data_IF_115355830432
#
_entry.id   IF_115355830432
#
_cell.length_a   1.000
_cell.length_b   1.000
_cell.length_c   1.000
_cell.angle_alpha   90.00
_cell.angle_beta   90.00
_cell.angle_gamma   90.00
#
_symmetry.space_group_name_H-M   'P 1'
#
loop_
_entity.id
_entity.type
_entity.pdbx_description
1 polymer ?
#
# COMPACT_ATOMS: atom_id res chain seq x y z
N UNK A 1 25.49 -40.90 29.39
CA UNK A 1 25.19 -41.19 28.30
C UNK A 1 26.24 -40.39 27.25
N UNK A 2 26.93 -41.83 26.16
CA UNK A 2 28.19 -41.28 25.47
C UNK A 2 28.34 -40.46 24.90
N UNK A 3 28.80 -39.23 24.81
CA UNK A 3 29.00 -38.05 23.64
C UNK A 3 28.53 -38.93 22.18
N UNK A 4 29.59 -39.63 21.68
CA UNK A 4 29.53 -40.45 20.47
C UNK A 4 28.11 -40.46 20.02
N UNK A 5 27.06 -41.36 21.14
CA UNK A 5 25.81 -41.57 20.36
C UNK A 5 24.77 -40.15 20.47
N UNK A 6 25.42 -39.06 21.19
CA UNK A 6 24.30 -37.45 20.66
C UNK A 6 24.95 -37.15 19.54
N UNK A 7 26.34 -37.51 18.73
CA UNK A 7 26.65 -36.79 17.42
C UNK A 7 26.16 -37.63 16.52
N UNK A 8 26.00 -39.32 16.65
CA UNK A 8 25.72 -39.71 15.30
C UNK A 8 23.93 -39.56 15.31
N UNK A 9 23.40 -39.43 16.44
CA UNK A 9 22.37 -39.39 16.71
C UNK A 9 21.80 -37.54 15.74
N UNK A 10 22.40 -36.51 16.02
CA UNK A 10 22.63 -35.38 14.86
C UNK A 10 23.22 -35.31 13.93
N UNK A 11 23.98 -35.92 13.58
CA UNK A 11 24.13 -36.32 12.10
C UNK A 11 23.26 -36.80 11.17
N UNK A 12 22.45 -38.21 12.19
CA UNK A 12 21.34 -38.96 11.10
C UNK A 12 19.93 -38.20 10.87
N UNK A 13 20.00 -37.12 11.89
CA UNK A 13 18.67 -35.59 11.17
C UNK A 13 18.74 -34.65 10.72
N UNK A 14 19.84 -34.79 9.85
CA UNK A 14 19.90 -33.29 8.54
C UNK A 14 18.96 -34.04 7.61
N UNK A 15 17.41 -33.67 7.78
CA UNK A 15 16.76 -33.67 6.62
C UNK A 15 17.55 -33.50 5.17
N UNK A 16 17.76 -34.70 4.28
CA UNK A 16 17.79 -34.53 3.22
C UNK A 16 17.15 -33.77 2.42
N UNK A 17 17.29 -32.62 1.68
CA UNK A 17 16.98 -31.38 1.12
C UNK A 17 16.55 -32.43 -0.25
N UNK A 18 15.48 -32.51 -1.01
CA UNK A 18 15.22 -33.32 -2.19
C UNK A 18 15.96 -31.93 -3.06
N UNK A 19 16.64 -32.76 -3.90
CA UNK A 19 17.35 -31.60 -5.07
C UNK A 19 16.40 -30.59 -5.93
N UNK A 20 15.16 -30.93 -5.95
CA UNK A 20 13.91 -29.95 -6.60
C UNK A 20 13.36 -29.12 -5.94
N UNK A 21 13.97 -29.61 -4.62
CA UNK A 21 13.51 -28.47 -3.18
C UNK A 21 14.31 -27.55 -2.94
N UNK A 22 15.62 -27.64 -3.77
CA UNK A 22 16.92 -26.62 -3.64
C UNK A 22 16.81 -25.41 -4.41
N UNK A 23 16.56 -26.44 -6.02
CA UNK A 23 16.72 -25.79 -7.16
C UNK A 23 15.63 -24.57 -7.03
N UNK A 24 14.04 -24.97 -6.16
CA UNK A 24 12.88 -23.74 -6.08
C UNK A 24 13.71 -22.60 -4.81
N UNK A 25 14.12 -22.94 -4.27
CA UNK A 25 14.80 -22.17 -3.16
C UNK A 25 15.70 -21.03 -4.27
N UNK A 26 16.57 -21.47 -4.92
CA UNK A 26 17.64 -21.37 -5.63
C UNK A 26 16.88 -20.28 -6.77
N UNK A 27 16.04 -20.57 -7.48
CA UNK A 27 14.99 -19.62 -8.40
C UNK A 27 14.18 -18.48 -7.66
N UNK A 28 13.78 -18.79 -5.81
CA UNK A 28 13.22 -18.01 -5.42
C UNK A 28 14.32 -16.77 -4.36
N UNK A 29 15.40 -17.38 -4.45
CA UNK A 29 16.53 -16.28 -4.33
C UNK A 29 17.21 -15.49 -5.38
N UNK A 30 16.95 -15.88 -6.66
CA UNK A 30 17.41 -15.59 -7.53
C UNK A 30 16.15 -14.06 -8.24
N UNK A 31 14.98 -14.45 -7.86
CA UNK A 31 13.83 -13.34 -8.00
C UNK A 31 13.66 -12.41 -7.07
N UNK A 32 14.16 -12.71 -5.63
CA UNK A 32 14.73 -11.55 -5.05
C UNK A 32 15.57 -10.62 -5.18
N UNK A 33 17.04 -11.45 -5.70
CA UNK A 33 18.26 -10.74 -5.80
C UNK A 33 17.97 -9.97 -6.99
N UNK A 34 17.08 -10.21 -7.99
CA UNK A 34 17.21 -9.39 -9.06
C UNK A 34 16.30 -7.93 -9.17
N UNK A 35 15.19 -8.52 -7.89
CA UNK A 35 13.72 -7.82 -8.08
C UNK A 35 15.40 -6.43 -6.77
N UNK A 36 15.89 -6.53 -5.80
CA UNK A 36 16.29 -5.78 -4.90
C UNK A 36 17.42 -5.24 -5.86
N UNK A 37 18.03 -5.81 -6.56
CA UNK A 37 18.99 -4.88 -7.77
C UNK A 37 18.80 -4.11 -8.51
N UNK A 38 17.46 -3.96 -8.49
CA UNK A 38 17.24 -3.71 -9.59
C UNK A 38 16.12 -2.38 -9.00
N UNK A 39 15.92 -2.31 -7.55
CA UNK A 39 15.60 -1.17 -6.75
C UNK A 39 17.25 -0.96 -6.04
N UNK A 40 17.86 -1.07 -6.27
CA UNK A 40 18.89 -0.04 -5.80
C UNK A 40 19.59 0.60 -6.73
N UNK A 41 19.45 0.77 -7.83
CA UNK A 41 19.87 1.03 -8.55
C UNK A 41 19.11 2.88 -8.47
N UNK A 42 17.88 2.84 -8.23
CA UNK A 42 17.04 3.71 -8.11
C UNK A 42 17.35 4.27 -6.86
N UNK A 43 18.68 3.84 -6.58
CA UNK A 43 18.80 4.80 -4.84
C UNK A 43 19.01 6.33 -5.02
N UNK A 44 19.80 6.58 -6.26
CA UNK A 44 20.12 7.71 -6.49
C UNK A 44 19.09 8.68 -7.21
N UNK A 45 17.73 8.47 -7.25
CA UNK A 45 16.91 9.16 -8.23
C UNK A 45 16.32 9.98 -7.07
N UNK A 46 16.23 11.21 -6.87
CA UNK A 46 15.49 12.33 -6.19
C UNK A 46 14.02 12.99 -6.47
N UNK A 47 13.54 12.15 -5.34
CA UNK A 47 11.80 12.26 -5.82
C UNK A 47 11.47 13.95 -5.64
N UNK A 48 10.35 14.61 -6.12
CA UNK A 48 9.70 15.64 -5.82
C UNK A 48 9.39 16.11 -4.52
N UNK A 49 8.84 14.98 -3.75
CA UNK A 49 8.13 15.21 -2.14
C UNK A 49 9.32 15.14 -1.50
N UNK A 50 10.83 15.19 -1.42
CA UNK A 50 11.76 14.93 -0.96
C UNK A 50 11.84 16.14 0.02
N UNK A 51 11.56 17.07 -0.64
CA UNK A 51 11.80 18.27 0.36
C UNK A 51 10.69 18.83 1.34
N UNK A 52 9.28 18.74 0.93
CA UNK A 52 8.11 18.65 1.80
C UNK A 52 8.30 17.90 2.99
N UNK A 53 8.82 16.20 3.10
CA UNK A 53 9.04 15.87 3.95
C UNK A 53 10.51 16.36 4.85
N UNK A 54 11.16 16.75 4.41
CA UNK A 54 12.44 17.58 5.06
C UNK A 54 12.18 18.77 5.53
N UNK A 55 11.33 19.32 5.36
CA UNK A 55 10.35 20.59 5.65
C UNK A 55 9.81 19.94 6.67
N UNK A 56 8.83 19.80 6.66
CA UNK A 56 7.82 18.76 7.78
C UNK A 56 8.33 18.23 9.02
N UNK A 57 9.67 17.69 9.10
CA UNK A 57 10.80 17.41 9.72
C UNK A 57 11.20 18.16 10.61
N UNK A 58 11.71 19.57 9.74
CA UNK A 58 12.57 20.09 10.47
C UNK A 58 11.21 21.07 11.68
N UNK A 59 9.93 21.45 10.63
CA UNK A 59 9.00 22.21 12.05
C UNK A 59 8.88 21.24 12.63
N UNK A 60 8.53 19.78 12.93
CA UNK A 60 8.13 19.01 13.82
C UNK A 60 9.35 19.12 14.90
N UNK A 61 10.53 19.25 14.53
CA UNK A 61 11.62 18.95 15.53
C UNK A 61 12.02 20.60 16.42
N UNK A 62 11.22 21.83 15.09
CA UNK A 62 11.13 22.96 16.15
C UNK A 62 9.69 23.32 16.80
N UNK A 63 8.89 22.04 16.68
CA UNK A 63 7.62 22.20 17.98
C UNK A 63 7.04 23.24 17.06
N UNK A 64 6.86 23.03 15.62
CA UNK A 64 5.45 23.95 14.52
C UNK A 64 5.00 22.92 14.11
N UNK A 65 3.73 22.89 14.17
CA UNK A 65 2.69 21.66 13.10
C UNK A 65 2.90 22.00 12.25
N UNK A 66 3.40 20.84 11.27
CA UNK A 66 4.39 20.87 10.28
C UNK A 66 2.64 21.30 9.33
N UNK A 67 1.62 20.78 9.29
CA UNK A 67 0.46 21.05 8.84
C UNK A 67 -0.23 22.13 8.39
N UNK A 68 0.20 23.49 9.22
CA UNK A 68 0.05 24.56 8.80
C UNK A 68 0.95 25.06 7.83
N UNK A 69 2.12 24.41 7.08
CA UNK A 69 2.35 24.97 6.03
C UNK A 69 1.68 23.63 4.92
N UNK A 70 1.48 22.93 5.23
CA UNK A 70 0.21 21.84 4.59
C UNK A 70 -0.91 22.77 3.68
N UNK A 71 -1.42 22.72 4.88
CA UNK A 71 -3.17 23.64 4.28
C UNK A 71 -2.52 25.42 3.80
N UNK A 72 -1.64 26.04 3.87
CA UNK A 72 -1.11 26.96 3.44
C UNK A 72 -0.75 27.08 1.97
N UNK A 73 0.01 25.43 1.69
CA UNK A 73 0.41 25.55 0.31
C UNK A 73 -0.78 24.48 -0.84
N UNK A 74 -1.73 23.98 -0.32
CA UNK A 74 -2.90 23.31 -0.98
C UNK A 74 -3.87 24.53 -1.00
N UNK A 75 -4.06 25.47 -0.65
CA UNK A 75 -4.96 26.69 -0.90
C UNK A 75 -4.36 27.87 -1.79
N UNK A 76 -2.90 27.72 -2.27
CA UNK A 76 -2.30 28.97 -2.95
C UNK A 76 -2.45 28.52 -4.56
N UNK A 77 -3.49 28.85 -5.18
CA UNK A 77 -3.59 28.49 -6.37
C UNK A 77 -2.24 28.72 -7.57
N UNK A 78 -1.43 29.26 -7.39
CA UNK A 78 -0.46 30.34 -7.69
C UNK A 78 1.05 28.96 -7.83
N UNK A 79 1.22 28.11 -7.16
CA UNK A 79 1.97 27.30 -7.07
C UNK A 79 1.28 25.66 -6.67
N UNK A 80 0.50 25.56 -7.60
CA UNK A 80 0.10 24.25 -7.72
C UNK A 80 0.78 22.90 -7.48
N UNK A 81 2.06 23.36 -7.62
CA UNK A 81 3.33 22.17 -7.11
C UNK A 81 3.74 21.83 -6.61
N UNK A 82 4.13 22.75 -5.47
CA UNK A 82 4.47 22.82 -3.87
C UNK A 82 3.63 22.81 -3.14
N UNK A 83 3.41 21.41 -2.83
CA UNK A 83 2.60 21.04 -1.74
C UNK A 83 3.42 19.87 -0.33
N UNK A 84 2.69 20.84 0.42
CA UNK A 84 2.99 20.30 2.00
C UNK A 84 2.91 18.69 2.44
N UNK A 85 3.86 18.35 3.52
CA UNK A 85 3.29 16.77 3.87
C UNK A 85 1.84 16.49 4.16
N UNK A 86 0.76 16.05 3.21
CA UNK A 86 -0.23 15.31 3.59
C UNK A 86 -0.75 13.94 3.97
N UNK A 87 -0.13 13.77 4.42
CA UNK A 87 0.01 12.13 5.43
C UNK A 87 -0.24 12.12 6.66
N UNK A 88 -0.96 11.38 7.14
CA UNK A 88 -0.59 11.01 8.67
C UNK A 88 0.56 10.77 8.75
N UNK A 89 1.61 10.91 10.46
CA UNK A 89 2.60 11.12 11.28
C UNK A 89 3.43 10.15 11.26
N UNK A 90 2.95 8.96 11.05
CA UNK A 90 3.76 7.88 10.68
C UNK A 90 4.66 8.20 10.05
N UNK A 91 4.75 8.42 8.78
CA UNK A 91 5.82 8.17 7.72
C UNK A 91 6.84 9.57 8.52
N UNK A 92 6.19 10.94 9.28
CA UNK A 92 6.78 11.80 9.44
C UNK A 92 7.97 11.20 10.59
N UNK A 93 7.69 10.52 11.50
CA UNK A 93 8.29 9.82 12.44
C UNK A 93 9.32 9.03 12.22
N UNK A 94 8.89 8.03 10.62
CA UNK A 94 9.81 7.19 10.25
C UNK A 94 11.34 7.92 9.75
N UNK A 95 10.51 8.70 9.14
CA UNK A 95 11.58 9.41 8.32
C UNK A 95 12.62 10.59 9.30
N UNK A 96 11.93 10.98 10.22
CA UNK A 96 12.47 11.89 11.31
C UNK A 96 13.71 11.38 11.86
N UNK A 97 13.52 9.94 12.28
CA UNK A 97 14.58 8.99 13.04
C UNK A 97 15.49 9.03 12.21
N UNK A 98 15.25 8.45 10.73
CA UNK A 98 16.50 8.31 9.63
C UNK A 98 16.83 9.64 9.06
N UNK A 99 16.60 10.48 9.01
CA UNK A 99 17.00 12.24 9.06
C UNK A 99 17.73 12.43 9.95
N UNK A 100 17.52 12.08 11.30
CA UNK A 100 18.38 12.36 12.35
C UNK A 100 20.14 11.29 12.22
N UNK A 101 20.03 9.51 12.04
CA UNK A 101 21.08 9.24 11.52
C UNK A 101 21.64 9.62 10.30
N UNK A 102 20.98 10.57 9.39
CA UNK A 102 21.65 10.96 8.05
C UNK A 102 22.91 12.12 8.48
N UNK A 103 22.08 13.18 9.55
CA UNK A 103 22.88 14.33 9.83
C UNK A 103 23.74 13.28 10.73
N UNK A 104 24.00 12.55 11.80
CA UNK A 104 24.97 11.64 12.55
C UNK A 104 26.42 11.60 11.95
N UNK A 105 25.46 10.44 10.51
CA UNK A 105 26.61 9.81 10.07
C UNK A 105 27.49 10.50 8.85
N UNK A 106 26.56 11.94 8.93
CA UNK A 106 26.63 12.36 7.09
C UNK A 106 26.44 11.65 5.80
N UNK A 107 25.63 11.16 6.55
CA UNK A 107 24.38 10.21 5.05
C UNK A 107 23.60 11.21 4.14
N UNK A 108 23.45 10.19 3.12
CA UNK A 108 22.34 11.29 2.59
C UNK A 108 21.33 10.83 2.88
N UNK A 109 20.31 11.75 3.52
CA UNK A 109 18.85 11.06 3.47
C UNK A 109 18.17 10.80 2.48
N UNK A 110 18.05 10.88 1.67
CA UNK A 110 17.49 10.16 0.36
C UNK A 110 17.76 8.61 0.05
N UNK A 111 19.20 8.03 0.84
CA UNK A 111 19.15 6.97 0.34
C UNK A 111 18.59 5.93 1.80
N UNK A 112 18.08 6.41 3.18
CA UNK A 112 18.35 5.72 3.84
C UNK A 112 16.54 6.07 3.78
N UNK A 113 15.85 6.73 3.35
CA UNK A 113 14.30 6.91 3.54
C UNK A 113 13.76 5.34 2.68
N UNK A 114 14.64 5.30 1.18
CA UNK A 114 14.28 4.50 0.59
C UNK A 114 14.80 3.03 1.16
N UNK A 115 15.33 2.81 2.45
CA UNK A 115 15.62 1.68 3.20
C UNK A 115 14.27 0.59 3.64
N UNK A 116 13.81 1.59 4.38
CA UNK A 116 12.36 0.64 4.79
C UNK A 116 11.24 0.80 4.08
N UNK A 117 11.26 0.97 2.84
CA UNK A 117 10.97 0.94 1.50
C UNK A 117 10.87 -0.48 0.98
N UNK A 118 12.03 -0.52 0.12
CA UNK A 118 12.62 -2.08 -0.22
C UNK A 118 12.50 -2.89 1.09
N UNK A 119 12.90 -2.89 2.10
CA UNK A 119 12.73 -3.83 3.14
C UNK A 119 11.11 -4.07 3.11
N UNK A 120 9.96 -3.29 2.79
CA UNK A 120 8.62 -3.60 2.84
C UNK A 120 8.82 -4.16 1.38
N UNK A 121 8.86 -3.93 0.52
CA UNK A 121 8.55 -4.44 -0.69
C UNK A 121 9.64 -5.69 -0.93
N UNK A 122 10.15 -6.32 -0.34
CA UNK A 122 10.58 -7.54 -0.26
C UNK A 122 9.55 -8.31 0.66
N UNK A 123 9.52 -7.59 2.04
CA UNK A 123 8.25 -8.16 2.77
C UNK A 123 6.58 -8.71 2.16
N UNK A 124 6.49 -8.02 1.36
CA UNK A 124 5.23 -8.43 0.29
C UNK A 124 5.57 -9.60 -0.26
N UNK A 125 6.84 -9.84 -0.69
CA UNK A 125 7.33 -11.00 -1.22
C UNK A 125 6.85 -11.95 -0.38
N UNK A 126 7.58 -11.94 0.81
CA UNK A 126 7.80 -12.99 2.15
C UNK A 126 6.16 -13.67 2.71
N UNK A 127 5.57 -12.26 2.21
CA UNK A 127 4.38 -12.67 2.76
C UNK A 127 3.85 -14.08 1.83
N UNK A 128 3.71 -13.91 0.41
CA UNK A 128 3.50 -14.52 -0.50
C UNK A 128 4.10 -15.75 -0.60
N UNK A 129 5.19 -15.87 -0.08
CA UNK A 129 6.11 -17.11 0.22
C UNK A 129 5.27 -18.05 1.10
N UNK A 130 5.09 -17.27 2.31
CA UNK A 130 4.42 -17.51 3.67
C UNK A 130 3.25 -18.05 2.73
N UNK A 131 2.30 -17.45 2.29
CA UNK A 131 0.78 -17.61 1.53
C UNK A 131 1.01 -19.14 0.85
N UNK A 132 1.82 -19.12 -0.24
CA UNK A 132 1.52 -20.06 -1.13
C UNK A 132 2.72 -21.84 -0.75
N UNK A 133 3.41 -21.29 -0.19
CA UNK A 133 4.51 -22.39 0.36
C UNK A 133 5.28 -22.69 -0.93
N UNK A 134 6.48 -23.61 -1.06
CA UNK A 134 7.10 -24.14 -2.34
C UNK A 134 6.23 -25.30 -2.62
N UNK A 135 5.26 -25.90 -2.02
CA UNK A 135 3.96 -26.70 -2.76
C UNK A 135 3.09 -26.43 -3.95
N UNK A 136 2.91 -24.75 -3.80
CA UNK A 136 2.29 -24.28 -4.93
C UNK A 136 3.45 -23.50 -6.15
N UNK A 137 4.34 -23.72 -6.14
CA UNK A 137 5.78 -23.26 -6.74
C UNK A 137 5.24 -22.05 -7.84
N UNK A 138 4.53 -22.93 -8.86
CA UNK A 138 3.79 -21.94 -10.12
C UNK A 138 3.39 -20.20 -9.45
N UNK A 139 1.99 -20.86 -9.20
CA UNK A 139 1.36 -19.85 -8.30
C UNK A 139 1.98 -18.68 -7.92
N UNK A 140 2.95 -19.13 -7.01
CA UNK A 140 4.01 -17.94 -6.34
C UNK A 140 4.85 -17.44 -7.34
N UNK A 141 5.56 -18.02 -8.67
CA UNK A 141 6.54 -17.48 -8.73
C UNK A 141 6.14 -16.25 -9.48
N UNK A 142 4.42 -16.81 -10.14
CA UNK A 142 4.21 -15.43 -10.70
C UNK A 142 3.59 -14.59 -9.92
N UNK A 143 3.03 -14.63 -8.99
CA UNK A 143 2.61 -13.85 -7.96
C UNK A 143 4.25 -13.08 -7.53
N UNK A 144 5.00 -13.75 -7.38
CA UNK A 144 6.35 -12.54 -7.20
C UNK A 144 6.73 -11.67 -8.19
N UNK A 145 6.67 -12.39 -9.47
CA UNK A 145 6.86 -11.74 -10.24
C UNK A 145 6.08 -10.81 -11.04
N UNK A 146 4.67 -11.08 -10.99
CA UNK A 146 3.55 -9.49 -10.62
C UNK A 146 4.03 -8.55 -9.84
N UNK A 147 4.00 -8.49 -8.49
CA UNK A 147 4.57 -8.01 -7.43
C UNK A 147 5.90 -7.08 -8.27
N UNK A 148 7.03 -7.65 -8.08
CA UNK A 148 8.29 -7.31 -8.13
C UNK A 148 7.94 -6.51 -9.62
N UNK A 149 7.71 -7.13 -10.18
CA UNK A 149 8.15 -6.69 -11.53
C UNK A 149 6.80 -6.26 -12.54
N UNK A 150 5.94 -5.52 -11.51
CA UNK A 150 4.72 -4.65 -11.85
C UNK A 150 4.82 -3.44 -13.03
N UNK A 151 3.66 -2.98 -13.65
CA UNK A 151 3.64 -2.36 -14.89
C UNK A 151 4.61 -1.01 -14.19
N UNK A 152 3.82 -0.38 -13.40
CA UNK A 152 4.45 0.80 -12.67
C UNK A 152 6.00 0.98 -12.66
N UNK A 153 6.53 -0.09 -11.83
CA UNK A 153 8.11 0.08 -12.05
C UNK A 153 8.61 -0.38 -13.37
N UNK A 154 8.15 -0.99 -14.00
CA UNK A 154 8.62 -0.95 -15.97
C UNK A 154 8.46 -0.39 -16.21
N UNK A 155 7.43 0.46 -16.41
CA UNK A 155 7.42 1.99 -17.48
C UNK A 155 7.57 3.44 -16.80
N UNK A 156 7.97 3.74 -15.56
CA UNK A 156 8.10 4.86 -15.19
C UNK A 156 9.91 4.36 -14.48
N UNK A 157 10.31 3.11 -14.07
CA UNK A 157 12.20 2.82 -13.73
C UNK A 157 12.12 4.29 -12.20
N UNK A 158 10.98 4.32 -11.74
CA UNK A 158 10.80 4.95 -10.05
C UNK A 158 10.40 3.86 -9.58
N UNK A 159 11.42 3.85 -8.51
CA UNK A 159 10.99 3.25 -7.29
C UNK A 159 9.95 3.94 -6.54
N UNK A 160 8.82 2.83 -6.12
CA UNK A 160 7.86 3.09 -5.91
C UNK A 160 7.92 3.94 -3.90
N UNK A 161 7.01 5.13 -4.12
CA UNK A 161 7.17 5.77 -3.07
C UNK A 161 6.44 5.29 -1.65
N UNK A 162 6.45 5.92 -0.84
CA UNK A 162 6.07 5.03 0.61
C UNK A 162 4.86 3.97 0.62
N UNK A 163 4.17 3.62 -0.59
CA UNK A 163 3.29 3.06 -0.92
C UNK A 163 3.46 1.61 -0.78
N UNK A 164 4.75 0.62 -0.96
CA UNK A 164 5.01 -0.89 -0.33
C UNK A 164 5.05 -0.82 1.30
N UNK A 165 5.73 0.06 2.08
CA UNK A 165 5.00 0.20 3.58
C UNK A 165 3.80 0.01 3.69
N UNK A 166 2.84 0.81 3.49
CA UNK A 166 1.11 0.69 3.51
C UNK A 166 1.21 -0.72 3.29
N UNK A 167 0.66 -1.10 2.32
CA UNK A 167 0.33 -2.30 1.40
C UNK A 167 1.30 -3.37 2.36
N UNK A 168 2.40 -3.83 2.63
CA UNK A 168 3.36 -4.96 3.43
C UNK A 168 2.21 -4.55 4.75
N UNK A 169 2.25 -3.71 5.68
CA UNK A 169 0.97 -3.82 6.56
C UNK A 169 -0.31 -3.68 6.69
N UNK A 170 -0.55 -3.67 5.33
CA UNK A 170 -2.03 -3.59 5.12
C UNK A 170 -1.77 -5.34 5.25
N UNK A 171 -1.26 -6.20 4.24
CA UNK A 171 -1.22 -7.27 3.85
C UNK A 171 -1.14 -8.03 5.63
N UNK A 172 -0.45 -7.69 6.35
CA UNK A 172 0.07 -8.49 7.55
C UNK A 172 -1.38 -8.03 8.43
N UNK A 173 -1.50 -6.87 8.10
CA UNK A 173 -3.15 -6.74 9.19
C UNK A 173 -3.89 -8.21 8.50
N UNK A 174 -3.99 -8.00 7.23
CA UNK A 174 -5.37 -9.11 6.68
C UNK A 174 -4.74 -10.56 7.37
N UNK A 175 -3.62 -11.20 7.09
CA UNK A 175 -3.10 -12.14 7.83
C UNK A 175 -3.28 -12.25 9.02
N UNK A 176 -3.32 -11.65 9.71
CA UNK A 176 -3.74 -11.81 11.29
C UNK A 176 -5.06 -11.39 11.67
N UNK A 177 -5.77 -10.78 10.73
CA UNK A 177 -7.25 -10.79 10.96
C UNK A 177 -8.13 -12.36 10.81
N UNK A 178 -9.26 -12.61 12.05
CA UNK A 178 -9.62 -13.93 12.83
C UNK A 178 -8.40 -15.01 13.40
N UNK A 179 -6.89 -14.20 13.48
CA UNK A 179 -5.99 -15.37 14.07
C UNK A 179 -5.95 -14.07 15.36
N UNK A 180 -5.54 -13.05 15.74
CA UNK A 180 -5.20 -12.12 16.14
C UNK A 180 -6.06 -10.76 16.12
N UNK A 181 -7.21 -10.18 16.51
CA UNK A 181 -7.35 -8.85 16.50
C UNK A 181 -6.76 -8.20 17.01
N UNK A 182 -6.06 -7.78 17.83
CA UNK A 182 -5.35 -6.94 18.76
C UNK A 182 -4.67 -6.40 17.26
N UNK A 183 -3.21 -7.84 17.00
CA UNK A 183 -2.21 -7.33 16.12
C UNK A 183 -2.78 -6.69 14.71
N UNK A 184 -3.60 -7.38 14.31
CA UNK A 184 -4.38 -7.30 13.34
C UNK A 184 -5.16 -5.94 13.50
N UNK A 185 -5.58 -5.00 14.14
CA UNK A 185 -5.83 -3.63 14.41
C UNK A 185 -5.06 -2.76 14.35
N UNK A 186 -3.72 -2.80 15.45
CA UNK A 186 -2.30 -2.63 15.60
C UNK A 186 -1.86 -2.12 13.68
N UNK A 187 -1.52 -3.07 13.21
CA UNK A 187 -1.08 -3.19 11.96
C UNK A 187 -2.41 -2.45 11.22
N UNK A 188 -3.33 -2.91 11.37
CA UNK A 188 -4.28 -1.56 10.12
C UNK A 188 -3.98 -0.36 10.19
N UNK A 189 -4.11 -0.15 11.37
CA UNK A 189 -3.69 1.13 12.21
C UNK A 189 -2.36 1.80 11.48
N UNK A 190 -1.12 1.11 12.04
CA UNK A 190 0.01 1.84 11.30
C UNK A 190 -0.23 1.40 9.90
N UNK A 191 -0.51 0.70 8.89
CA UNK A 191 -1.05 1.12 7.59
C UNK A 191 -1.57 2.22 6.79
N UNK A 192 -2.72 2.40 7.65
CA UNK A 192 -3.60 3.68 7.61
C UNK A 192 -2.72 4.87 8.40
N UNK A 193 -1.88 4.88 9.23
CA UNK A 193 -0.85 5.75 9.49
C UNK A 193 0.27 5.76 8.46
N UNK A 194 0.46 5.29 7.55
CA UNK A 194 1.19 5.39 6.27
C UNK A 194 0.78 6.15 5.25
N UNK A 195 -0.42 5.56 4.84
CA UNK A 195 -1.27 6.17 3.94
C UNK A 195 -2.55 5.99 4.15
N UNK A 196 -3.55 7.08 3.90
CA UNK A 196 -5.07 6.51 4.19
C UNK A 196 -5.67 5.45 3.62
N UNK A 197 -5.46 5.45 2.47
CA UNK A 197 -6.52 3.82 1.38
C UNK A 197 -6.60 2.47 2.15
N UNK A 198 -6.27 1.98 3.36
CA UNK A 198 -6.62 1.47 3.32
C UNK A 198 -7.90 1.37 4.34
N UNK A 199 -8.36 2.20 4.61
CA UNK A 199 -9.51 2.69 4.91
C UNK A 199 -10.70 2.75 4.52
N UNK A 200 -10.78 2.08 2.73
CA UNK A 200 -11.75 1.22 2.42
C UNK A 200 -12.11 -0.06 3.28
N UNK A 201 -11.46 -0.19 3.45
CA UNK A 201 -11.04 -2.28 3.54
C UNK A 201 -11.55 -2.08 5.22
N UNK A 202 -12.16 -1.10 6.24
CA UNK A 202 -12.15 -0.76 7.80
C UNK A 202 -13.92 -1.66 7.43
N UNK A 203 -14.68 -1.93 7.11
CA UNK A 203 -15.59 -2.69 7.54
C UNK A 203 -15.64 -3.98 7.85
N UNK A 204 -14.70 -4.68 6.51
CA UNK A 204 -14.11 -6.07 6.47
C UNK A 204 -13.69 -6.60 7.71
N UNK A 205 -12.42 -5.64 8.30
CA UNK A 205 -12.14 -5.96 9.59
C UNK A 205 -13.22 -6.20 10.65
N UNK A 206 -14.03 -4.95 11.04
CA UNK A 206 -14.70 -5.28 11.54
C UNK A 206 -16.09 -6.18 11.40
N UNK A 207 -16.32 -6.44 10.30
CA UNK A 207 -17.23 -8.01 9.96
C UNK A 207 -16.39 -9.42 10.32
N UNK A 208 -14.79 -9.56 9.99
CA UNK A 208 -14.63 -10.59 9.77
C UNK A 208 -13.21 -10.73 11.36
N UNK A 209 -13.20 -10.02 12.07
CA UNK A 209 -12.86 -9.80 13.28
C UNK A 209 -13.68 -10.45 14.68
N UNK A 210 -12.70 -11.73 15.56
CA UNK A 210 -13.40 -12.24 15.98
C UNK A 210 -13.94 -11.29 17.47
N UNK A 211 -12.92 -10.26 18.13
CA UNK A 211 -13.51 -9.45 19.06
C UNK A 211 -13.38 -8.21 18.80
N UNK A 212 -14.12 -7.57 18.13
CA UNK A 212 -14.22 -6.26 17.36
C UNK A 212 -13.99 -5.27 18.45
N UNK A 213 -14.15 -5.32 19.49
CA UNK A 213 -13.96 -4.36 20.39
C UNK A 213 -12.29 -4.09 20.97
N UNK A 214 -11.21 -5.55 21.02
CA UNK A 214 -10.49 -5.53 20.91
C UNK A 214 -9.64 -4.77 19.93
N UNK A 215 -10.08 -5.10 18.49
CA UNK A 215 -9.86 -4.57 17.35
C UNK A 215 -9.51 -3.03 17.51
N UNK A 216 -11.11 -2.61 17.92
CA UNK A 216 -11.34 -1.12 17.75
C UNK A 216 -10.33 -0.49 18.66
N UNK A 217 -10.20 -1.07 19.80
CA UNK A 217 -9.10 -0.28 20.60
C UNK A 217 -7.39 -0.29 20.79
N UNK A 218 -7.01 -1.45 19.71
CA UNK A 218 -6.17 -1.88 18.97
C UNK A 218 -5.87 -0.48 18.16
N UNK A 219 -6.74 -0.28 17.40
CA UNK A 219 -6.30 0.59 16.33
C UNK A 219 -6.57 2.66 17.17
N UNK A 220 -7.41 2.53 17.99
CA UNK A 220 -7.38 3.93 18.79
C UNK A 220 -6.25 4.14 19.79
N UNK A 221 -6.02 3.03 19.91
CA UNK A 221 -4.58 2.99 20.72
C UNK A 221 -3.32 3.59 19.91
N UNK A 222 -3.17 3.08 19.05
CA UNK A 222 -2.09 3.29 18.10
C UNK A 222 -2.30 4.55 17.01
N UNK A 223 -3.59 4.32 16.92
CA UNK A 223 -3.85 6.11 16.53
C UNK A 223 -3.43 7.37 16.94
N UNK A 224 -4.09 6.98 18.77
CA UNK A 224 -3.79 8.33 19.57
C UNK A 224 -2.31 8.55 19.65
N UNK A 225 -1.32 6.99 19.94
CA UNK A 225 0.03 6.90 20.29
C UNK A 225 0.79 7.88 18.94
N UNK A 226 0.29 7.74 17.46
CA UNK A 226 0.75 8.21 16.16
C UNK A 226 0.57 9.67 16.44
N UNK A 227 -0.70 10.35 16.57
CA UNK A 227 -1.35 11.46 17.00
C UNK A 227 -0.54 12.16 18.25
N UNK A 228 -0.19 11.46 18.89
CA UNK A 228 0.33 12.27 20.84
C UNK A 228 1.13 13.87 20.29
N UNK A 229 2.17 14.02 19.56
CA UNK A 229 2.52 15.55 19.60
C UNK A 229 1.22 16.83 19.07
N UNK A 230 0.23 15.94 17.87
CA UNK A 230 -0.96 17.37 17.74
C UNK A 230 -2.10 17.11 18.70
N UNK A 231 -1.87 16.58 19.53
CA UNK A 231 -2.95 16.26 20.42
C UNK A 231 -3.16 17.20 22.11
N UNK A 232 -2.02 17.99 21.94
CA UNK A 232 -2.04 19.06 22.99
C UNK A 232 -3.14 19.99 22.75
N UNK A 233 -3.40 20.63 21.72
CA UNK A 233 -4.56 21.49 22.21
C UNK A 233 -5.30 21.26 20.96
N UNK A 234 -6.51 21.88 21.27
CA UNK A 234 -7.45 21.46 19.96
C UNK A 234 -7.29 22.24 18.66
N UNK A 235 -6.49 23.19 18.48
CA UNK A 235 -6.52 23.85 17.06
C UNK A 235 -5.32 22.96 16.57
N UNK A 236 -4.29 22.71 16.89
CA UNK A 236 -3.17 21.77 16.26
C UNK A 236 -3.52 20.70 16.05
N UNK A 237 -4.78 20.01 16.56
CA UNK A 237 -5.20 18.84 16.60
C UNK A 237 -6.62 18.79 14.76
N UNK A 238 -7.28 19.90 15.41
CA UNK A 238 -7.74 20.36 13.78
C UNK A 238 -7.05 20.68 12.65
N UNK A 239 -5.71 21.23 12.77
CA UNK A 239 -4.90 21.41 11.77
C UNK A 239 -4.07 20.04 11.10
N UNK A 240 -3.94 19.68 11.82
CA UNK A 240 -3.34 18.23 11.55
C UNK A 240 -4.40 17.12 10.84
N UNK A 241 -5.71 17.02 11.82
CA UNK A 241 -6.72 16.59 10.59
C UNK A 241 -7.24 17.29 9.30
N UNK A 242 -7.10 18.43 9.35
CA UNK A 242 -7.35 19.11 8.01
C UNK A 242 -6.30 19.11 7.01
N UNK A 243 -5.03 18.90 7.51
CA UNK A 243 -3.96 18.82 6.74
C UNK A 243 -3.71 17.16 6.09
N UNK A 244 -4.25 16.38 7.16
CA UNK A 244 -4.10 15.24 6.35
C UNK A 244 -5.19 14.54 5.54
N UNK A 245 -6.75 15.07 6.34
CA UNK A 245 -7.67 14.01 5.78
C UNK A 245 -8.30 15.28 4.54
N UNK A 246 -8.41 16.48 4.46
CA UNK A 246 -8.95 17.07 4.14
C UNK A 246 -8.80 18.15 2.76
N UNK A 247 -7.20 17.99 2.45
CA UNK A 247 -6.55 18.81 1.46
C UNK A 247 -6.42 18.59 0.39
N UNK A 248 -7.12 17.26 0.55
CA UNK A 248 -6.97 16.91 -1.29
C UNK A 248 -8.08 17.03 -2.14
N UNK A 249 -9.16 17.33 -1.02
CA UNK A 249 -10.90 17.84 -1.32
C UNK A 249 -10.63 19.27 -2.55
N UNK A 250 -9.43 20.12 -2.27
CA UNK A 250 -9.30 21.18 -2.47
C UNK A 250 -8.45 21.52 -4.60
N UNK A 251 -7.55 19.84 -4.29
CA UNK A 251 -7.09 20.06 -5.70
C UNK A 251 -7.80 20.00 -6.62
N UNK A 252 -7.32 20.93 -7.91
CA UNK A 252 -7.57 20.60 -9.33
C UNK A 252 -7.31 19.06 -9.46
N UNK A 253 -8.32 18.72 -10.29
CA UNK A 253 -8.42 16.89 -10.66
C UNK A 253 -7.53 16.51 -11.50
N UNK A 254 -6.44 16.03 -10.29
CA UNK A 254 -5.37 14.90 -10.48
C UNK A 254 -5.27 13.96 -11.29
N UNK A 255 -6.00 13.92 -12.17
CA UNK A 255 -6.05 12.18 -12.28
C UNK A 255 -7.43 11.94 -12.93
N UNK A 256 -7.64 10.83 -13.66
CA UNK A 256 -9.12 10.37 -14.55
C UNK A 256 -9.72 8.98 -13.83
N UNK A 257 -11.16 9.11 -13.19
CA UNK A 257 -11.55 7.91 -13.26
C UNK A 257 -11.99 6.86 -13.71
N UNK A 258 -12.05 5.55 -13.46
CA UNK A 258 -11.41 4.33 -14.39
C UNK A 258 -12.89 5.01 -15.43
N UNK A 259 -14.40 5.18 -15.08
CA UNK A 259 -15.27 5.23 -15.88
C UNK A 259 -14.88 6.84 -16.84
N UNK A 260 -14.31 7.78 -16.79
CA UNK A 260 -13.21 8.52 -17.20
C UNK A 260 -12.93 8.12 -18.42
N UNK A 261 -11.71 7.11 -18.08
CA UNK A 261 -10.87 6.87 -19.51
C UNK A 261 -11.30 6.20 -20.84
N UNK A 262 -13.13 5.76 -20.49
CA UNK A 262 -14.20 5.25 -21.26
C UNK A 262 -14.59 6.42 -21.72
N UNK A 263 -14.89 7.46 -21.34
CA UNK A 263 -15.29 9.06 -21.52
C UNK A 263 -14.13 9.78 -22.53
N UNK A 264 -12.33 9.38 -22.47
CA UNK A 264 -11.49 9.73 -23.00
C UNK A 264 -11.43 8.71 -24.12
N UNK A 265 -11.77 7.87 -24.26
CA UNK A 265 -11.20 7.28 -25.76
C UNK A 265 -12.66 6.92 -26.51
N UNK A 266 -13.33 7.43 -26.33
CA UNK A 266 -14.98 7.45 -26.81
C UNK A 266 -15.19 8.86 -26.77
N UNK A 267 -14.76 9.62 -26.24
CA UNK A 267 -14.77 10.89 -26.61
C UNK A 267 -16.41 11.65 -25.75
N UNK A 268 -17.28 10.83 -24.87
CA UNK A 268 -18.44 10.97 -23.88
C UNK A 268 -17.84 11.66 -23.05
N UNK A 269 -18.77 12.76 -22.41
CA UNK A 269 -18.93 13.33 -21.46
C UNK A 269 -19.62 12.75 -20.96
N UNK A 270 -19.57 12.04 -20.15
CA UNK A 270 -20.05 11.37 -18.90
C UNK A 270 -20.20 11.74 -17.39
N UNK A 271 -19.50 12.58 -17.41
CA UNK A 271 -19.06 13.70 -16.21
C UNK A 271 -19.76 14.93 -16.09
N UNK A 272 -20.93 15.49 -16.88
CA UNK A 272 -21.73 16.43 -17.13
C UNK A 272 -23.40 16.01 -16.13
N UNK A 273 -23.30 14.83 -15.87
CA UNK A 273 -24.80 14.31 -15.33
C UNK A 273 -24.53 13.66 -13.70
N UNK A 274 -23.23 13.52 -13.41
CA UNK A 274 -23.05 13.06 -11.74
C UNK A 274 -22.32 13.87 -11.57
N UNK A 275 -22.24 14.71 -9.90
CA UNK A 275 -21.64 15.86 -9.22
C UNK A 275 -20.62 14.82 -8.81
N UNK A 276 -18.99 15.14 -9.08
CA UNK A 276 -18.20 14.65 -8.08
C UNK A 276 -18.07 13.90 -6.53
N UNK A 277 -18.94 14.93 -5.77
CA UNK A 277 -19.13 14.66 -4.62
C UNK A 277 -19.72 12.59 -4.58
N UNK A 278 -20.47 12.20 -5.64
CA UNK A 278 -21.20 10.73 -5.69
C UNK A 278 -19.73 10.12 -5.68
N UNK A 279 -19.26 10.13 -6.87
CA UNK A 279 -17.84 9.72 -7.10
C UNK A 279 -16.90 8.88 -5.82
N UNK A 280 -16.59 10.71 -5.12
CA UNK A 280 -16.21 10.09 -3.84
C UNK A 280 -16.59 9.08 -2.83
N UNK A 281 -18.14 9.76 -2.77
CA UNK A 281 -18.97 8.96 -1.68
C UNK A 281 -18.74 7.90 -1.79
N UNK A 282 -19.15 7.39 -3.48
CA UNK A 282 -19.70 5.73 -3.82
C UNK A 282 -17.76 4.98 -3.50
N UNK A 283 -16.82 5.76 -4.27
CA UNK A 283 -15.44 4.74 -4.08
C UNK A 283 -15.46 4.55 -2.48
N UNK A 284 -15.77 5.09 -1.73
CA UNK A 284 -15.41 4.95 0.22
C UNK A 284 -16.34 4.22 0.63
N UNK A 285 -17.84 4.25 0.28
CA UNK A 285 -19.14 3.33 1.01
C UNK A 285 -19.50 2.25 0.43
N UNK A 286 -19.26 2.03 -1.67
CA UNK A 286 -19.91 1.19 -1.95
C UNK A 286 -19.11 -0.03 -2.12
N UNK A 287 -17.88 -0.39 -1.25
CA UNK A 287 -17.09 -1.44 -0.71
C UNK A 287 -17.78 -1.71 0.21
N UNK A 288 -17.93 -0.56 1.72
CA UNK A 288 -18.40 -1.24 2.35
C UNK A 288 -19.90 -1.50 2.85
N UNK A 289 -20.82 -1.32 2.09
CA UNK A 289 -21.92 -2.03 1.61
C UNK A 289 -22.11 -3.06 1.08
N UNK A 290 -20.93 -3.54 0.11
CA UNK A 290 -21.03 -4.99 -0.67
C UNK A 290 -20.27 -5.94 0.15
N UNK A 291 -19.50 -5.65 1.08
CA UNK A 291 -18.55 -6.24 1.46
C UNK A 291 -19.72 -6.84 2.86
N UNK A 292 -20.47 -5.29 3.39
CA UNK A 292 -21.62 -6.21 4.89
C UNK A 292 -22.16 -7.46 4.05
N UNK A 293 -22.90 -6.64 2.86
CA UNK A 293 -23.81 -8.02 2.11
C UNK A 293 -23.22 -9.10 2.37
N UNK A 294 -22.09 -9.34 1.62
CA UNK A 294 -21.49 -10.61 1.33
C UNK A 294 -21.12 -11.30 2.58
N UNK A 295 -20.59 -10.54 3.68
CA UNK A 295 -20.13 -11.38 4.78
C UNK A 295 -21.68 -11.69 5.83
N UNK A 296 -22.74 -11.02 5.37
CA UNK A 296 -23.86 -11.37 6.11
C UNK A 296 -24.37 -12.60 5.22
N UNK A 297 -24.69 -12.46 4.20
CA UNK A 297 -25.02 -13.94 3.46
C UNK A 297 -24.41 -14.75 3.38
N UNK A 298 -23.07 -14.68 3.15
CA UNK A 298 -21.95 -16.16 3.52
C UNK A 298 -20.76 -15.84 4.67
N UNK A 299 -20.59 -15.61 5.59
CA UNK A 299 -19.52 -15.47 6.36
C UNK A 299 -18.55 -16.56 6.37
N UNK A 300 -18.39 -17.02 5.41
CA UNK A 300 -17.18 -18.21 5.28
C UNK A 300 -15.97 -17.66 3.97
N UNK A 301 -16.80 -16.56 3.03
CA UNK A 301 -16.43 -16.19 2.11
C UNK A 301 -15.11 -15.43 2.53
N UNK A 302 -13.59 -15.26 1.80
CA UNK A 302 -12.67 -15.45 1.87
C UNK A 302 -12.42 -13.98 2.02
N UNK A 303 -11.89 -13.65 2.93
CA UNK A 303 -11.32 -11.91 3.15
C UNK A 303 -10.38 -11.75 1.71
N UNK A 304 -9.47 -12.03 1.35
CA UNK A 304 -8.54 -11.17 0.31
C UNK A 304 -9.67 -11.23 -1.07
N UNK A 305 -11.24 -12.17 -1.23
CA UNK A 305 -11.65 -12.21 -1.85
C UNK A 305 -12.46 -10.55 -2.01
N UNK A 306 -13.10 -10.54 -0.81
CA UNK A 306 -13.69 -9.28 -0.12
C UNK A 306 -13.05 -8.23 0.20
N UNK A 307 -11.75 -8.58 0.35
CA UNK A 307 -11.07 -7.01 0.33
C UNK A 307 -10.78 -6.60 -1.38
N UNK A 308 -10.51 -7.77 -2.58
CA UNK A 308 -10.23 -7.79 -3.86
C UNK A 308 -11.52 -6.73 -4.52
N UNK A 309 -12.94 -6.98 -3.63
CA UNK A 309 -13.58 -6.72 -4.27
C UNK A 309 -14.30 -5.12 -3.72
N UNK A 310 -13.79 -5.16 -2.96
CA UNK A 310 -13.38 -2.96 -2.39
C UNK A 310 -12.54 -2.80 -3.35
N UNK A 311 -11.45 -3.15 -2.98
CA UNK A 311 -10.65 -2.10 -4.25
C UNK A 311 -11.42 -1.77 -5.72
N UNK A 312 -11.88 -3.26 -5.96
CA UNK A 312 -12.61 -3.42 -7.55
C UNK A 312 -13.62 -1.83 -7.81
N UNK A 313 -14.24 -2.19 -6.59
CA UNK A 313 -15.55 -0.88 -6.29
C UNK A 313 -14.54 0.62 -6.32
N UNK A 314 -14.07 0.22 -5.23
CA UNK A 314 -13.10 1.92 -5.44
C UNK A 314 -12.53 2.29 -6.34
N UNK A 315 -11.75 1.28 -7.27
CA UNK A 315 -10.94 2.10 -8.56
C UNK A 315 -12.70 2.72 -9.84
N UNK A 316 -13.45 1.60 -9.64
CA UNK A 316 -14.89 2.07 -10.60
C UNK A 316 -15.47 3.53 -10.05
N UNK A 317 -15.30 3.46 -8.87
CA UNK A 317 -16.05 4.90 -8.74
C UNK A 317 -15.13 6.09 -7.97
N UNK A 318 -13.48 6.06 -8.08
CA UNK A 318 -12.99 6.66 -7.62
C UNK A 318 -12.70 7.85 -8.87
N UNK A 319 -12.88 9.36 -8.15
CA UNK A 319 -13.32 10.67 -8.92
C UNK A 319 -11.53 10.44 -9.68
N UNK A 320 -10.59 10.71 -8.79
CA UNK A 320 -9.22 10.50 -9.20
C UNK A 320 -8.34 9.10 -8.90
N UNK A 321 -8.05 8.92 -10.21
CA UNK A 321 -7.08 7.32 -10.11
C UNK A 321 -5.64 7.97 -10.46
N UNK A 322 -4.94 7.59 -9.43
CA UNK A 322 -3.60 8.40 -9.89
C UNK A 322 -2.87 7.03 -10.49
N UNK A 323 -1.25 7.25 -10.62
CA UNK A 323 -0.62 6.10 -11.12
C UNK A 323 0.10 4.94 -10.62
N UNK A 324 0.06 5.26 -8.84
CA UNK A 324 -0.08 4.21 -8.33
C UNK A 324 -1.26 3.45 -7.40
N UNK A 325 -2.40 4.05 -8.04
CA UNK A 325 -3.72 3.41 -6.91
C UNK A 325 -3.74 1.88 -7.36
N UNK A 326 -3.27 1.12 -8.85
CA UNK A 326 -3.67 -0.47 -9.05
C UNK A 326 -2.56 -0.73 -8.55
N UNK A 327 -1.19 -0.34 -7.98
CA UNK A 327 -0.44 -0.79 -7.11
C UNK A 327 -1.00 -1.47 -5.72
N UNK A 328 -1.62 -0.48 -5.11
CA UNK A 328 -2.41 -0.77 -3.63
C UNK A 328 -3.34 -2.51 -3.44
N UNK A 329 -3.87 -2.93 -4.64
CA UNK A 329 -4.77 -4.16 -4.68
C UNK A 329 -3.77 -5.12 -5.52
N UNK A 330 -2.78 -4.68 -6.04
CA UNK A 330 -2.15 -5.98 -6.48
C UNK A 330 -1.56 -7.79 -5.56
N UNK A 331 -1.48 -7.35 -4.87
CA UNK A 331 -0.96 -8.75 -3.82
C UNK A 331 -2.36 -9.15 -2.91
N UNK A 332 -3.60 -8.30 -2.66
CA UNK A 332 -4.81 -8.32 -2.53
C UNK A 332 -5.24 -9.73 -3.69
N UNK A 333 -5.29 -8.63 -4.99
CA UNK A 333 -6.09 -9.86 -6.58
C UNK A 333 -5.21 -10.91 -6.20
N UNK A 334 -3.90 -11.34 -5.92
CA UNK A 334 -3.56 -12.59 -6.14
C UNK A 334 -4.07 -13.33 -5.38
N UNK A 335 -3.94 -12.57 -3.91
CA UNK A 335 -4.65 -13.40 -2.66
C UNK A 335 -5.82 -14.25 -2.78
N UNK A 336 -6.59 -13.51 -3.42
CA UNK A 336 -7.90 -13.16 -3.98
C UNK A 336 -8.41 -14.41 -4.95
N UNK A 337 -7.72 -13.88 -6.10
CA UNK A 337 -7.80 -14.89 -7.31
C UNK A 337 -6.95 -16.27 -6.64
N UNK A 338 -6.31 -16.84 -5.91
CA UNK A 338 -6.17 -17.86 -5.37
C UNK A 338 -7.00 -18.34 -4.94
N UNK A 339 -8.34 -17.32 -4.12
CA UNK A 339 -9.43 -18.50 -2.73
C UNK A 339 -9.92 -18.62 -4.06
N UNK A 340 -10.35 -17.86 -4.82
CA UNK A 340 -11.26 -17.99 -5.93
C UNK A 340 -11.57 -19.67 -6.35
N UNK A 341 -10.64 -19.70 -7.02
CA UNK A 341 -9.99 -21.26 -7.75
C UNK A 341 -8.21 -21.63 -7.67
N UNK A 342 -8.24 -22.90 -7.01
CA UNK A 342 -6.62 -23.86 -7.18
C UNK A 342 -6.50 -23.94 -9.08
N UNK A 343 -6.54 -23.91 -9.67
CA UNK A 343 -6.24 -23.63 -10.97
C UNK A 343 -6.17 -22.63 -12.06
N UNK A 344 -6.34 -22.76 -13.31
CA UNK A 344 -6.48 -21.98 -14.35
C UNK A 344 -7.20 -20.39 -14.47
N UNK A 345 -8.57 -20.41 -13.39
CA UNK A 345 -9.09 -19.00 -13.27
C UNK A 345 -7.65 -18.60 -12.58
N UNK A 346 -7.31 -18.82 -11.91
CA UNK A 346 -5.40 -18.11 -10.76
C UNK A 346 -4.85 -16.85 -11.99
N UNK A 347 -4.74 -17.49 -13.09
CA UNK A 347 -3.71 -16.49 -14.20
C UNK A 347 -4.30 -15.60 -14.88
N UNK A 348 -5.91 -16.06 -15.36
CA UNK A 348 -6.35 -15.28 -16.34
C UNK A 348 -6.48 -13.52 -16.30
N UNK A 349 -7.21 -13.46 -14.39
CA UNK A 349 -8.02 -12.56 -14.07
C UNK A 349 -6.67 -11.28 -13.61
N UNK A 350 -5.29 -11.94 -13.38
CA UNK A 350 -3.86 -11.34 -12.64
C UNK A 350 -3.26 -11.02 -13.79
N UNK A 351 -2.84 -11.52 -15.50
CA UNK A 351 -2.50 -11.23 -16.54
C UNK A 351 -3.55 -10.07 -17.35
N UNK A 352 -5.05 -10.27 -17.14
CA UNK A 352 -5.83 -9.15 -17.84
C UNK A 352 -5.80 -7.55 -16.61
N UNK A 353 -5.65 -7.86 -15.19
CA UNK A 353 -5.22 -6.71 -14.63
C UNK A 353 -4.05 -6.40 -14.25
N UNK A 354 -2.78 -7.33 -15.09
CA UNK A 354 -1.45 -6.30 -15.38
C UNK A 354 -1.50 -5.47 -16.88
N UNK A 355 -1.49 -6.14 -18.06
CA UNK A 355 -1.93 -5.69 -18.91
C UNK A 355 -3.09 -4.22 -18.67
N UNK A 356 -3.86 -4.55 -18.60
CA UNK A 356 -4.58 -3.31 -18.01
C UNK A 356 -4.26 -2.10 -17.33
N UNK A 357 -3.44 -2.37 -15.99
CA UNK A 357 -2.64 -1.72 -15.48
C UNK A 357 -1.25 -1.08 -16.14
N UNK A 358 -0.69 -1.65 -17.00
CA UNK A 358 0.12 -1.56 -18.07
C UNK A 358 -0.58 -0.43 -18.75
N UNK A 359 -1.69 -0.47 -19.56
CA UNK A 359 -2.36 0.37 -20.29
C UNK A 359 -2.55 1.42 -19.59
N UNK A 360 -2.65 1.27 -19.02
CA UNK A 360 -3.36 2.22 -17.97
C UNK A 360 -1.84 3.69 -17.51
N UNK A 361 -1.14 3.24 -17.58
CA UNK A 361 0.11 3.83 -17.51
C UNK A 361 0.49 4.66 -18.17
N UNK A 362 0.29 3.89 -19.49
CA UNK A 362 0.69 4.56 -20.74
C UNK A 362 0.27 6.06 -21.33
N UNK A 363 -0.47 6.38 -21.10
CA UNK A 363 -1.03 8.08 -21.30
C UNK A 363 -0.38 8.77 -20.59
N UNK A 364 -0.22 8.14 -19.18
CA UNK A 364 0.74 9.36 -18.25
C UNK A 364 1.73 9.28 -18.80
N UNK A 365 2.43 9.17 -19.62
CA UNK A 365 3.92 9.35 -20.12
C UNK A 365 3.84 10.46 -20.95
N UNK A 366 3.06 10.91 -21.96
CA UNK A 366 2.55 12.12 -22.19
C UNK A 366 1.97 13.30 -21.42
N UNK A 367 1.63 12.67 -20.52
CA UNK A 367 0.88 13.76 -19.73
C UNK A 367 -0.56 13.70 -19.55
N UNK A 368 -0.88 13.25 -19.05
CA UNK A 368 -2.99 14.07 -19.29
C UNK A 368 -2.84 14.99 -19.42
N UNK A 369 -2.83 15.63 -20.27
CA UNK A 369 -2.94 17.19 -21.05
C UNK A 369 -4.29 16.89 -21.41
N UNK A 370 -4.88 17.93 -20.76
CA UNK A 370 -6.47 18.32 -20.81
C UNK A 370 -6.80 18.24 -22.17
N UNK A 371 -7.29 17.26 -22.94
CA UNK A 371 -8.33 17.26 -24.12
C UNK A 371 -9.51 18.26 -23.75
N UNK A 372 -9.11 20.43 -23.48
CA UNK A 372 -10.24 21.01 -23.66
C UNK A 372 -10.76 20.83 -25.03
N UNK A 373 -12.03 20.25 -25.58
CA UNK A 373 -12.60 20.53 -26.27
C UNK A 373 -12.78 21.51 -27.04
#
# INVERSE_FOLDING_TARGET
MPLKNVANKMRNNIPKIRPLTLLKIVILLFVFFIAAYQRLKLFGDVGKDIYAYEKAIQDLFRGVNPYEWTLSSFSNPDDPGNHGFSYFPLLLYVNGFLYVIALKFNLTFQYLWKVPVILADLGVGFILINHFRLKRFLPLIFSLILWFFNPYFFLKSNYVYFDPLTIFFMLLALYYLEKDDILSGSLYAIAVGFKTFPIILLPLFFLKAKNKLSMFFSMIIVGLAMSLPFITNPTDFLIYLKGTLFVHQERFIQGRPFLFYISYFYKIEFFQIIPLKWYSTLSIFSGWIVSTVLVLKNKLINKYIIASLIFILFYLFTPVLNRTYLLWALPVFVLGADNLSKRYPYYLPLTVFWFFYYWYLIPWKDGFHIWRP
#
